data_IF_262767676651
#
_entry.id   IF_262767676651
#
_cell.length_a   1.000
_cell.length_b   1.000
_cell.length_c   1.000
_cell.angle_alpha   90.00
_cell.angle_beta   90.00
_cell.angle_gamma   90.00
#
_symmetry.space_group_name_H-M   'P 1'
#
loop_
_entity.id
_entity.type
_entity.pdbx_description
1 polymer ?
#
# COMPACT_ATOMS: atom_id res chain seq x y z
N UNK A 1 37.07 59.55 -28.99
CA UNK A 1 36.10 58.71 -29.54
C UNK A 1 35.32 57.66 -29.11
N UNK A 2 34.40 58.19 -28.15
CA UNK A 2 33.36 57.14 -27.32
C UNK A 2 32.45 56.31 -28.32
N UNK A 3 32.58 54.95 -28.57
CA UNK A 3 31.70 53.94 -28.66
C UNK A 3 30.39 53.56 -27.55
N UNK A 4 29.35 53.71 -27.85
CA UNK A 4 28.21 53.70 -27.70
C UNK A 4 27.53 52.60 -27.02
N UNK A 5 27.67 51.18 -26.93
CA UNK A 5 27.17 49.92 -26.46
C UNK A 5 25.75 49.89 -26.00
N UNK A 6 24.88 49.27 -27.46
CA UNK A 6 23.36 49.70 -27.36
C UNK A 6 22.50 48.90 -26.23
N UNK A 7 21.72 49.64 -25.77
CA UNK A 7 21.31 48.97 -23.97
C UNK A 7 20.35 48.13 -24.48
N UNK A 8 20.14 47.44 -25.68
CA UNK A 8 19.14 45.78 -25.99
C UNK A 8 19.08 44.46 -25.72
N UNK A 9 20.47 44.26 -24.82
CA UNK A 9 20.94 43.03 -25.00
C UNK A 9 20.91 42.22 -22.99
N UNK A 10 20.35 42.81 -22.40
CA UNK A 10 19.76 42.45 -20.87
C UNK A 10 18.43 41.95 -20.81
N UNK A 11 17.74 41.63 -21.65
CA UNK A 11 16.42 41.13 -21.36
C UNK A 11 16.15 39.49 -22.52
N UNK A 12 16.93 38.64 -22.12
CA UNK A 12 16.66 37.44 -22.41
C UNK A 12 17.17 36.08 -21.93
N UNK A 13 17.51 36.30 -19.88
CA UNK A 13 17.82 35.01 -20.14
C UNK A 13 17.21 35.08 -18.43
N UNK A 14 15.40 35.19 -18.09
CA UNK A 14 14.97 34.78 -16.59
C UNK A 14 13.93 34.07 -17.16
N UNK A 15 13.88 33.57 -18.02
CA UNK A 15 12.23 32.64 -18.29
C UNK A 15 12.99 31.36 -18.09
N UNK A 16 13.61 30.52 -17.78
CA UNK A 16 13.76 29.47 -17.62
C UNK A 16 14.11 28.85 -15.98
N UNK A 17 13.38 28.63 -15.01
CA UNK A 17 13.61 28.38 -13.84
C UNK A 17 12.41 28.28 -12.84
N UNK A 18 11.10 27.57 -13.26
CA UNK A 18 9.95 27.21 -12.22
C UNK A 18 9.36 25.91 -13.29
N UNK A 19 9.55 24.93 -13.30
CA UNK A 19 8.98 23.52 -13.59
C UNK A 19 8.82 23.09 -12.49
N UNK A 20 7.90 23.71 -11.42
CA UNK A 20 7.75 22.49 -10.15
C UNK A 20 7.11 21.50 -10.48
N UNK A 21 8.09 20.78 -10.00
CA UNK A 21 7.84 19.20 -10.43
C UNK A 21 6.22 18.61 -9.27
N UNK A 22 5.22 18.80 -10.02
CA UNK A 22 4.28 18.28 -9.44
C UNK A 22 4.54 16.76 -8.76
N UNK A 23 4.91 16.88 -7.58
CA UNK A 23 5.14 15.47 -6.91
C UNK A 23 3.89 15.13 -6.65
N UNK A 24 3.29 14.07 -6.75
CA UNK A 24 1.87 13.77 -6.08
C UNK A 24 2.43 13.17 -4.62
N UNK A 25 1.42 13.81 -4.11
CA UNK A 25 1.77 12.94 -2.43
C UNK A 25 1.28 11.43 -2.29
N UNK A 26 2.04 10.95 -1.81
CA UNK A 26 1.39 9.25 -1.85
C UNK A 26 0.33 9.30 -0.93
N UNK A 27 -0.61 9.22 -0.99
CA UNK A 27 -1.50 8.97 -0.23
C UNK A 27 -1.45 7.37 0.78
N UNK A 28 -1.59 7.69 1.89
CA UNK A 28 -1.76 5.84 2.52
C UNK A 28 -3.57 5.98 2.64
N UNK A 29 -3.25 4.79 2.15
CA UNK A 29 -5.23 4.11 1.94
C UNK A 29 -5.00 2.51 2.47
N UNK A 30 -6.37 2.15 3.31
CA UNK A 30 -6.41 1.09 3.15
C UNK A 30 -6.59 0.48 1.86
N UNK A 31 -5.60 -0.77 1.97
CA UNK A 31 -5.60 -1.83 0.82
C UNK A 31 -6.50 -2.80 1.12
N UNK A 32 -6.48 -3.30 2.08
CA UNK A 32 -7.76 -4.37 2.68
C UNK A 32 -8.33 -4.17 4.27
N UNK A 33 -9.92 -4.27 4.31
CA UNK A 33 -10.50 -4.13 5.07
C UNK A 33 -11.72 -5.11 5.06
N UNK A 34 -11.37 -6.48 6.24
CA UNK A 34 -12.48 -7.48 5.64
C UNK A 34 -13.39 -7.33 6.36
N UNK A 35 -13.43 -6.50 7.34
CA UNK A 35 -15.16 -5.99 8.34
C UNK A 35 -14.54 -5.31 8.89
N UNK A 36 -16.37 -4.29 9.19
CA UNK A 36 -16.74 -2.86 9.49
C UNK A 36 -16.00 -3.15 11.68
N UNK A 37 -16.39 -1.62 11.56
CA UNK A 37 -15.88 -1.43 12.96
C UNK A 37 -17.20 -2.15 14.41
N UNK A 38 -16.58 -2.68 14.45
CA UNK A 38 -18.15 -3.64 15.76
C UNK A 38 -17.85 -3.09 17.17
N UNK A 39 -18.80 -3.49 17.98
CA UNK A 39 -18.45 -3.34 19.52
C UNK A 39 -17.51 -4.31 20.10
N UNK A 40 -16.59 -3.23 20.74
CA UNK A 40 -15.50 -4.12 21.53
C UNK A 40 -16.08 -5.20 22.27
N UNK A 41 -15.24 -6.43 22.47
CA UNK A 41 -15.54 -7.96 22.59
C UNK A 41 -14.46 -8.23 23.77
N UNK A 42 -15.11 -9.12 24.45
CA UNK A 42 -14.20 -10.19 25.51
C UNK A 42 -13.74 -11.68 24.70
N UNK A 43 -14.66 -11.64 23.60
CA UNK A 43 -14.19 -13.22 23.24
C UNK A 43 -14.23 -12.68 21.24
N UNK A 44 -14.05 -13.35 20.63
CA UNK A 44 -13.78 -13.72 19.72
C UNK A 44 -12.95 -15.55 18.89
N UNK A 45 -12.18 -15.24 18.05
CA UNK A 45 -11.68 -16.30 17.26
C UNK A 45 -10.06 -16.62 18.24
N UNK A 46 -9.69 -17.40 18.52
CA UNK A 46 -8.75 -17.65 19.24
C UNK A 46 -7.95 -17.43 18.47
N UNK A 47 -6.52 -16.81 19.00
CA UNK A 47 -4.98 -17.13 18.30
C UNK A 47 -3.66 -18.02 19.16
N UNK A 48 -3.70 -18.69 19.13
CA UNK A 48 -2.70 -19.74 20.23
C UNK A 48 -1.76 -20.00 19.26
N UNK A 49 -0.82 -20.93 19.59
CA UNK A 49 0.69 -21.33 18.91
C UNK A 49 0.34 -22.12 18.10
N UNK A 50 -0.57 -23.05 17.90
CA UNK A 50 -0.88 -23.78 16.55
C UNK A 50 -1.87 -23.14 15.40
N UNK A 51 -2.63 -22.13 15.93
CA UNK A 51 -3.65 -21.53 15.15
C UNK A 51 -3.41 -19.87 14.57
N UNK A 52 -3.43 -19.89 13.56
CA UNK A 52 -3.45 -18.40 12.86
C UNK A 52 -4.42 -18.15 12.14
N UNK A 53 -5.13 -16.88 12.19
CA UNK A 53 -6.04 -16.46 11.05
C UNK A 53 -5.17 -15.29 10.23
N UNK A 54 -6.10 -15.49 9.14
CA UNK A 54 -5.83 -14.83 8.12
C UNK A 54 -6.43 -14.13 6.96
N UNK A 55 -6.37 -12.97 6.16
CA UNK A 55 -7.15 -12.67 5.08
C UNK A 55 -5.81 -12.45 4.09
N UNK A 56 -6.69 -12.55 2.33
CA UNK A 56 -6.42 -12.52 1.39
C UNK A 56 -6.38 -11.30 0.85
N UNK A 57 -5.62 -10.44 -0.23
CA UNK A 57 -5.36 -9.11 -0.60
C UNK A 57 -5.19 -9.34 -2.09
N UNK A 58 -5.41 -8.50 -2.90
CA UNK A 58 -4.97 -8.60 -4.10
C UNK A 58 -4.25 -6.97 -4.09
N UNK A 59 -3.46 -6.80 -4.77
CA UNK A 59 -2.30 -5.68 -5.04
C UNK A 59 -2.23 -5.73 -7.00
N UNK A 60 -2.97 -4.25 -7.52
CA UNK A 60 -2.98 -4.30 -8.92
C UNK A 60 -1.43 -3.35 -9.04
N UNK A 61 -1.06 -2.65 -8.00
CA UNK A 61 -0.10 -1.93 -8.70
C UNK A 61 1.02 -2.28 -7.33
N UNK A 62 2.30 -1.43 -7.67
CA UNK A 62 3.73 -1.61 -6.18
C UNK A 62 3.13 -0.96 -5.20
N UNK A 63 3.20 -1.23 -4.20
CA UNK A 63 2.52 -0.66 -3.09
C UNK A 63 3.01 -0.95 -1.52
N UNK A 64 3.47 0.62 -0.97
CA UNK A 64 4.68 0.43 0.15
C UNK A 64 3.63 -0.27 1.34
N UNK A 65 3.35 -1.26 1.59
CA UNK A 65 2.54 -1.48 2.91
C UNK A 65 3.56 -0.86 4.12
N UNK A 66 2.61 -0.58 4.91
CA UNK A 66 3.20 0.83 6.05
C UNK A 66 2.38 0.06 7.52
N UNK A 67 1.86 -0.42 7.46
CA UNK A 67 0.41 -1.01 8.45
C UNK A 67 -0.18 -2.55 8.55
N UNK A 68 -0.03 -2.87 9.53
CA UNK A 68 -1.05 -4.08 9.42
C UNK A 68 -2.16 -3.96 10.67
N UNK A 69 -2.86 -4.91 11.11
CA UNK A 69 -3.99 -4.19 11.77
C UNK A 69 -5.05 -5.48 12.08
N UNK A 70 -5.73 -5.18 12.78
CA UNK A 70 -6.91 -5.86 13.16
C UNK A 70 -8.10 -5.38 14.45
N UNK A 71 -8.97 -5.75 14.53
CA UNK A 71 -10.07 -5.76 15.83
C UNK A 71 -9.56 -7.14 17.28
N UNK A 72 -8.73 -7.19 17.66
CA UNK A 72 -8.01 -7.74 18.21
C UNK A 72 -8.00 -7.42 20.49
N UNK A 73 -7.94 -8.36 20.66
CA UNK A 73 -7.95 -8.24 22.15
C UNK A 73 -7.26 -9.57 23.07
N UNK A 74 -6.92 -9.49 24.11
CA UNK A 74 -5.78 -10.94 24.94
C UNK A 74 -4.71 -9.91 25.28
N UNK A 75 -3.57 -10.25 25.48
CA UNK A 75 -2.16 -9.85 26.33
C UNK A 75 -0.86 -10.64 25.72
N UNK A 76 -0.07 -10.51 25.71
CA UNK A 76 1.17 -10.74 25.56
C UNK A 76 1.42 -10.05 24.03
N UNK A 77 2.03 -11.20 23.48
CA UNK A 77 2.55 -10.46 22.09
C UNK A 77 2.46 -11.41 20.88
N UNK A 78 1.84 -10.61 19.75
CA UNK A 78 1.31 -11.16 18.30
C UNK A 78 1.92 -11.24 17.41
N UNK A 79 2.73 -11.81 16.93
CA UNK A 79 3.34 -11.43 14.95
C UNK A 79 1.54 -10.98 14.44
N UNK A 80 1.87 -10.27 13.42
CA UNK A 80 1.26 -10.38 12.02
C UNK A 80 2.68 -10.53 10.72
N UNK A 81 2.05 -11.28 10.15
CA UNK A 81 3.20 -11.43 8.66
C UNK A 81 2.56 -11.21 7.35
N UNK A 82 2.70 -11.21 6.37
CA UNK A 82 2.53 -11.03 4.72
C UNK A 82 3.29 -11.87 4.13
N UNK A 83 2.55 -13.22 3.42
CA UNK A 83 3.57 -13.90 2.49
C UNK A 83 2.61 -13.73 1.22
N UNK A 84 3.31 -13.87 0.27
CA UNK A 84 2.86 -13.46 -1.46
C UNK A 84 2.14 -15.49 -1.43
N UNK A 85 0.89 -14.90 -2.09
CA UNK A 85 0.03 -16.14 -2.76
C UNK A 85 0.03 -16.65 -4.20
N UNK A 86 0.17 -17.77 -4.69
CA UNK A 86 -0.19 -18.39 -6.01
C UNK A 86 -1.16 -17.68 -6.98
N UNK A 87 -2.45 -17.86 -6.55
CA UNK A 87 -3.47 -17.15 -6.82
C UNK A 87 -4.65 -16.68 -6.05
N UNK A 88 -5.11 -15.32 -6.55
CA UNK A 88 -6.26 -15.11 -5.63
C UNK A 88 -6.78 -16.21 -4.91
N UNK A 89 -7.44 -17.51 -4.43
CA UNK A 89 -8.10 -18.08 -3.57
C UNK A 89 -6.92 -19.08 -3.40
N UNK A 90 -5.86 -18.98 -3.72
CA UNK A 90 -4.59 -19.92 -2.95
C UNK A 90 -4.56 -19.56 -1.46
N UNK A 91 -4.51 -20.62 -0.81
CA UNK A 91 -4.00 -20.67 0.74
C UNK A 91 -2.30 -20.20 0.95
N UNK A 92 -2.09 -20.49 1.93
CA UNK A 92 -0.45 -20.32 2.40
C UNK A 92 0.04 -21.27 2.12
N UNK A 93 1.47 -21.27 1.31
CA UNK A 93 2.02 -22.93 1.40
C UNK A 93 2.75 -23.17 2.71
N UNK A 94 3.12 -24.20 3.31
CA UNK A 94 3.19 -25.42 4.15
C UNK A 94 2.41 -24.87 5.53
N UNK A 95 2.55 -24.95 6.49
CA UNK A 95 1.99 -24.66 7.86
C UNK A 95 1.97 -23.55 8.38
N UNK A 96 0.78 -23.37 9.50
CA UNK A 96 1.20 -21.82 10.57
C UNK A 96 2.13 -21.73 11.07
N UNK A 97 3.26 -22.56 11.24
CA UNK A 97 4.37 -21.95 11.72
C UNK A 97 5.44 -21.80 10.85
N UNK A 98 5.52 -22.43 9.40
CA UNK A 98 6.52 -22.64 8.39
C UNK A 98 6.36 -22.09 7.42
N UNK A 99 5.18 -21.40 6.98
CA UNK A 99 4.98 -20.43 5.93
C UNK A 99 5.91 -20.08 5.22
N UNK A 100 6.42 -19.51 4.12
CA UNK A 100 7.21 -18.14 3.81
C UNK A 100 6.60 -17.06 4.06
N UNK A 101 7.77 -16.26 4.49
CA UNK A 101 7.52 -14.58 4.62
C UNK A 101 8.37 -13.28 3.91
N UNK A 102 7.57 -12.54 3.61
CA UNK A 102 7.80 -11.65 2.78
C UNK A 102 8.44 -10.36 3.70
N UNK A 103 7.57 -10.40 4.94
CA UNK A 103 7.28 -9.69 5.90
C UNK A 103 6.86 -9.40 7.30
N UNK A 104 7.52 -9.26 8.30
CA UNK A 104 6.07 -9.74 9.69
C UNK A 104 6.95 -8.41 10.54
N UNK A 105 5.86 -8.41 11.59
CA UNK A 105 6.22 -7.51 12.39
C UNK A 105 5.71 -8.13 13.93
N UNK A 106 6.05 -7.90 15.20
CA UNK A 106 5.57 -8.43 16.66
C UNK A 106 4.91 -6.92 17.38
N UNK A 107 4.05 -7.41 17.63
CA UNK A 107 3.30 -6.17 18.33
C UNK A 107 2.72 -6.80 20.05
N UNK A 108 2.66 -5.86 20.85
CA UNK A 108 1.82 -6.61 22.14
C UNK A 108 0.43 -6.05 22.26
N UNK A 109 -0.29 -6.88 22.71
CA UNK A 109 -1.85 -6.67 23.48
C UNK A 109 -1.86 -6.57 24.86
N UNK A 110 -2.35 -5.76 25.15
CA UNK A 110 -2.81 -4.44 26.54
C UNK A 110 -4.06 -4.74 27.09
N UNK A 111 -4.96 -5.16 26.80
CA UNK A 111 -6.31 -5.14 27.42
C UNK A 111 -7.19 -6.39 26.48
N UNK A 112 -7.99 -7.44 27.55
CA UNK A 112 -9.12 -8.28 27.12
C UNK A 112 -10.12 -7.35 26.57
N UNK A 113 -10.04 -6.21 25.87
CA UNK A 113 -11.44 -5.98 24.87
C UNK A 113 -11.03 -5.61 23.63
N UNK A 114 -11.58 -6.21 22.95
CA UNK A 114 -11.30 -5.82 21.48
C UNK A 114 -10.67 -4.30 21.11
N UNK A 115 -10.00 -4.10 20.19
CA UNK A 115 -9.77 -3.00 20.13
C UNK A 115 -8.82 -2.90 18.69
N UNK A 116 -9.05 -1.73 17.57
CA UNK A 116 -8.13 -1.68 16.46
C UNK A 116 -6.69 -1.42 16.68
N UNK A 117 -5.92 -2.65 16.76
CA UNK A 117 -4.17 -1.77 16.74
C UNK A 117 -3.77 -2.61 15.07
N UNK A 118 -2.92 -1.05 15.30
CA UNK A 118 -2.13 -0.99 14.23
C UNK A 118 -0.54 -1.05 14.61
N UNK A 119 -0.09 -1.92 13.89
CA UNK A 119 1.68 -2.49 13.85
C UNK A 119 2.41 -1.93 12.54
N UNK A 120 3.39 -1.34 13.08
CA UNK A 120 4.31 -0.87 11.49
C UNK A 120 4.98 -2.03 11.07
N UNK A 121 5.04 -2.03 9.94
CA UNK A 121 4.71 -2.96 9.02
C UNK A 121 6.02 -2.25 7.36
N UNK A 122 7.17 -2.61 7.45
CA UNK A 122 7.51 -1.76 6.00
C UNK A 122 7.83 -2.67 5.33
N UNK A 123 7.25 -2.72 3.91
CA UNK A 123 7.34 -3.36 3.03
C UNK A 123 7.08 -2.92 1.60
N UNK A 124 7.87 -3.02 0.85
CA UNK A 124 7.12 -2.82 -0.91
C UNK A 124 6.70 -4.28 -1.51
N UNK A 125 5.70 -4.57 -2.03
CA UNK A 125 5.54 -5.69 -2.68
C UNK A 125 4.89 -5.41 -4.05
N UNK A 126 5.01 -5.60 -5.09
CA UNK A 126 4.93 -5.90 -6.74
C UNK A 126 2.91 -5.88 -6.83
N UNK A 127 2.60 -6.33 -7.96
CA UNK A 127 1.73 -6.56 -8.19
C UNK A 127 0.97 -7.49 -7.47
N UNK A 128 0.28 -8.75 -7.49
CA UNK A 128 -0.31 -9.81 -7.18
C UNK A 128 -0.61 -10.09 -6.02
N UNK A 129 -1.06 -11.37 -5.71
CA UNK A 129 -2.60 -12.21 -4.67
C UNK A 129 -1.24 -12.60 -3.27
N UNK A 130 -1.55 -12.35 -2.16
CA UNK A 130 -1.16 -11.63 -0.92
C UNK A 130 -1.93 -12.36 0.04
N UNK A 131 -1.48 -12.66 1.49
CA UNK A 131 -2.29 -12.99 2.91
C UNK A 131 -1.42 -12.67 3.64
N UNK A 132 -2.42 -11.70 4.57
CA UNK A 132 -2.16 -11.10 5.86
C UNK A 132 -2.14 -12.72 6.91
N UNK A 133 -1.67 -12.15 8.16
CA UNK A 133 -1.74 -13.59 8.84
C UNK A 133 -1.44 -12.86 10.28
N UNK A 134 -2.23 -13.37 11.44
CA UNK A 134 -2.04 -12.75 12.71
C UNK A 134 -1.53 -14.41 13.30
N UNK A 135 -0.83 -14.28 14.45
CA UNK A 135 -0.99 -15.55 15.27
C UNK A 135 0.41 -15.17 16.27
N UNK A 136 0.67 -16.26 17.25
CA UNK A 136 1.73 -16.54 18.44
C UNK A 136 2.19 -17.32 18.01
N UNK A 137 3.24 -17.72 18.54
CA UNK A 137 4.34 -18.85 18.55
C UNK A 137 5.22 -19.31 17.49
N UNK A 138 5.20 -18.09 16.82
CA UNK A 138 6.94 -17.53 15.68
C UNK A 138 7.36 -16.00 15.79
N UNK A 139 8.26 -15.91 15.50
CA UNK A 139 9.45 -14.73 15.41
C UNK A 139 9.30 -14.08 16.99
N UNK A 140 9.28 -14.90 18.24
CA UNK A 140 9.31 -14.52 19.23
C UNK A 140 8.05 -13.84 19.74
N UNK A 141 6.83 -13.86 19.07
CA UNK A 141 5.76 -13.66 19.68
C UNK A 141 5.01 -15.17 20.52
N UNK A 142 4.62 -14.97 21.81
CA UNK A 142 4.72 -15.61 22.74
C UNK A 142 3.01 -15.58 23.60
N UNK A 143 2.50 -14.55 23.25
CA UNK A 143 1.25 -14.06 23.61
C UNK A 143 0.03 -15.06 23.66
N UNK A 144 -1.42 -14.45 24.10
CA UNK A 144 -2.72 -14.78 23.29
C UNK A 144 -3.33 -14.20 23.35
N UNK A 145 -4.32 -14.06 22.38
CA UNK A 145 -5.57 -13.24 21.74
C UNK A 145 -6.32 -13.84 20.72
N UNK A 146 -7.51 -12.44 20.58
CA UNK A 146 -8.56 -13.56 19.53
C UNK A 146 -9.00 -11.80 18.56
N UNK A 147 -9.70 -12.33 17.59
CA UNK A 147 -10.39 -11.51 16.87
C UNK A 147 -11.71 -11.66 16.92
N UNK A 148 -12.67 -10.82 17.31
CA UNK A 148 -13.70 -10.56 17.57
C UNK A 148 -14.34 -10.57 16.24
N UNK A 149 -15.60 -11.56 16.09
CA UNK A 149 -16.74 -12.23 15.08
C UNK A 149 -17.71 -11.51 15.11
N UNK A 150 -18.23 -10.15 15.84
CA UNK A 150 -18.97 -9.32 15.88
C UNK A 150 -19.22 -8.49 15.14
N UNK A 151 -18.66 -8.26 13.49
CA UNK A 151 -18.20 -7.42 13.06
C UNK A 151 -18.97 -7.34 11.74
N UNK A 152 -19.41 -6.54 10.45
CA UNK A 152 -20.34 -7.13 9.66
C UNK A 152 -18.92 -6.83 8.53
N UNK A 153 -19.26 -8.04 7.99
CA UNK A 153 -18.01 -8.20 6.60
C UNK A 153 -18.39 -7.46 5.58
N UNK A 154 -17.22 -6.86 4.97
CA UNK A 154 -17.13 -6.01 3.57
C UNK A 154 -17.22 -7.00 2.73
N UNK A 155 -17.29 -6.25 1.45
CA UNK A 155 -16.76 -7.42 0.21
C UNK A 155 -15.25 -7.64 -0.28
N UNK A 156 -14.48 -7.21 0.98
CA UNK A 156 -13.15 -7.80 0.39
C UNK A 156 -13.24 -9.18 1.63
N UNK A 157 -13.77 -9.53 1.84
CA UNK A 157 -13.77 -10.43 2.99
C UNK A 157 -13.26 -11.72 2.65
N UNK A 158 -12.33 -12.50 2.68
CA UNK A 158 -11.47 -13.36 2.51
C UNK A 158 -10.53 -14.27 3.41
N UNK A 159 -11.07 -14.43 4.57
CA UNK A 159 -11.16 -14.96 5.97
C UNK A 159 -10.58 -16.64 5.91
N UNK A 160 -9.41 -16.95 5.97
CA UNK A 160 -9.07 -18.13 5.70
C UNK A 160 -8.01 -18.45 7.81
N UNK A 161 -8.46 -19.82 8.25
CA UNK A 161 -7.63 -19.89 9.62
C UNK A 161 -6.68 -21.36 8.97
N UNK A 162 -5.71 -21.76 10.08
CA UNK A 162 -5.30 -22.90 10.27
C UNK A 162 -5.56 -24.00 11.53
N UNK A 163 -6.04 -24.76 10.94
CA UNK A 163 -6.18 -26.16 11.70
C UNK A 163 -5.14 -26.12 13.56
N UNK A 164 -5.88 -26.24 14.23
CA UNK A 164 -4.85 -26.31 15.54
C UNK A 164 -3.86 -27.17 15.79
N UNK A 165 -4.75 -28.67 14.69
CA UNK A 165 -4.38 -30.31 15.02
C UNK A 165 -3.00 -30.16 13.79
N UNK A 166 -3.07 -30.19 12.62
CA UNK A 166 -2.61 -30.19 11.46
C UNK A 166 -1.51 -29.49 11.17
N UNK A 167 -1.61 -27.82 11.55
CA UNK A 167 -1.49 -26.60 11.20
C UNK A 167 -1.69 -26.44 9.46
N UNK A 168 -2.69 -27.02 8.81
CA UNK A 168 -2.78 -26.80 7.58
C UNK A 168 -4.01 -25.51 7.71
N UNK A 169 -3.85 -24.91 5.89
CA UNK A 169 -5.07 -23.45 5.99
C UNK A 169 -5.97 -24.19 5.64
N UNK A 170 -7.24 -24.13 5.59
CA UNK A 170 -8.57 -24.08 5.50
C UNK A 170 -9.25 -22.97 5.24
N UNK A 171 -9.92 -23.01 4.13
CA UNK A 171 -10.89 -22.00 4.26
C UNK A 171 -12.57 -21.94 4.59
N UNK A 172 -12.42 -20.72 4.83
CA UNK A 172 -14.25 -20.41 5.16
C UNK A 172 -14.22 -20.67 6.97
N UNK A 173 -15.68 -20.64 7.76
CA UNK A 173 -16.04 -20.78 8.71
C UNK A 173 -15.24 -19.76 10.00
N UNK A 174 -14.87 -18.86 9.17
CA UNK A 174 -14.20 -17.45 9.94
C UNK A 174 -14.84 -16.45 9.65
N UNK A 175 -15.55 -15.73 10.05
CA UNK A 175 -16.46 -14.35 9.65
C UNK A 175 -16.70 -13.20 10.61
N UNK A 176 -16.92 -12.33 10.26
CA UNK A 176 -17.07 -11.18 11.31
C UNK A 176 -15.24 -10.46 11.82
N UNK A 177 -14.45 -11.16 11.13
CA UNK A 177 -12.86 -10.38 11.93
C UNK A 177 -12.75 -9.44 10.76
N UNK A 178 -12.32 -8.49 11.75
CA UNK A 178 -11.70 -6.79 11.15
C UNK A 178 -10.20 -7.54 11.18
N UNK A 179 -9.66 -7.08 10.10
CA UNK A 179 -8.48 -7.50 9.48
C UNK A 179 -8.23 -6.19 8.86
N UNK A 180 -6.91 -5.69 8.80
CA UNK A 180 -6.58 -4.77 8.26
C UNK A 180 -5.27 -4.70 7.37
N UNK A 181 -4.95 -4.03 6.05
CA UNK A 181 -3.64 -3.61 5.57
C UNK A 181 -3.58 -2.26 5.26
N UNK A 182 -2.65 -1.89 5.80
CA UNK A 182 -2.42 0.44 5.23
C UNK A 182 -1.17 -0.09 4.46
N UNK A 183 -1.40 0.78 3.31
CA UNK A 183 -0.15 0.74 2.12
C UNK A 183 -0.50 2.45 1.53
N UNK A 184 0.89 2.75 1.31
CA UNK A 184 1.16 3.82 -0.10
C UNK A 184 1.31 3.41 -1.13
N UNK A 185 -0.20 3.70 -2.37
CA UNK A 185 0.55 3.54 -3.73
C UNK A 185 1.13 4.62 -4.30
N UNK A 186 2.64 4.52 -5.21
CA UNK A 186 3.05 5.50 -5.56
C UNK A 186 2.21 6.48 -6.32
N UNK A 187 2.01 7.68 -6.33
CA UNK A 187 1.32 8.94 -7.06
C UNK A 187 1.31 8.10 -8.32
N UNK A 188 -0.14 7.66 -9.08
CA UNK A 188 0.15 7.63 -10.59
C UNK A 188 0.26 8.61 -11.29
N UNK A 189 1.07 8.58 -12.05
CA UNK A 189 1.76 9.94 -13.04
C UNK A 189 0.70 10.24 -14.26
N UNK A 190 0.05 11.08 -13.56
CA UNK A 190 -0.70 11.58 -14.31
C UNK A 190 -0.32 12.42 -15.52
N UNK A 191 -0.71 12.31 -17.20
CA UNK A 191 0.31 12.76 -17.88
C UNK A 191 -0.03 14.50 -17.50
N UNK A 192 0.42 15.26 -17.07
CA UNK A 192 0.08 16.66 -17.04
C UNK A 192 -0.13 17.06 -18.33
N UNK A 193 -1.56 17.67 -18.51
CA UNK A 193 -1.92 18.25 -19.47
C UNK A 193 -0.80 19.47 -19.74
N UNK A 194 -0.23 20.37 -18.67
CA UNK A 194 0.77 21.16 -18.74
C UNK A 194 2.17 20.78 -19.65
N UNK A 195 2.48 19.24 -19.63
CA UNK A 195 3.86 18.59 -20.35
C UNK A 195 2.72 18.64 -21.95
N UNK A 196 1.80 18.65 -22.06
CA UNK A 196 1.19 18.27 -23.36
C UNK A 196 1.11 19.89 -23.99
N UNK A 197 0.79 20.80 -23.39
CA UNK A 197 0.44 21.94 -23.53
C UNK A 197 1.51 22.79 -23.91
N UNK A 198 3.19 22.77 -23.01
CA UNK A 198 4.07 23.32 -23.06
C UNK A 198 4.99 22.08 -24.69
N UNK A 199 5.06 20.70 -24.39
CA UNK A 199 5.25 20.31 -25.57
C UNK A 199 4.67 20.96 -26.74
N UNK A 200 3.23 21.24 -27.15
CA UNK A 200 2.71 21.41 -28.31
C UNK A 200 3.03 23.31 -28.17
N UNK A 201 3.35 24.25 -27.35
CA UNK A 201 3.97 25.76 -27.20
C UNK A 201 5.32 25.68 -28.02
N UNK A 202 5.91 24.37 -27.44
CA UNK A 202 7.26 24.53 -28.11
C UNK A 202 7.73 24.18 -29.31
N UNK A 203 6.76 23.17 -29.99
CA UNK A 203 6.58 23.31 -31.62
C UNK A 203 6.33 23.99 -31.95
N UNK A 204 5.28 24.37 -31.82
CA UNK A 204 4.49 25.86 -32.21
C UNK A 204 5.57 27.11 -32.73
N UNK A 205 6.50 26.73 -31.77
CA UNK A 205 7.36 28.30 -31.63
C UNK A 205 8.39 27.86 -32.54
N UNK A 206 9.09 26.98 -32.27
CA UNK A 206 9.93 25.95 -33.68
C UNK A 206 9.67 26.36 -34.97
N UNK A 207 8.05 25.72 -35.00
CA UNK A 207 7.57 25.91 -36.36
C UNK A 207 7.53 27.12 -36.99
N UNK A 208 7.24 28.11 -36.40
CA UNK A 208 7.27 29.48 -36.12
C UNK A 208 8.42 29.99 -36.62
N UNK A 209 9.46 30.00 -36.01
CA UNK A 209 10.99 30.35 -36.37
C UNK A 209 10.96 29.75 -37.56
N UNK A 210 11.10 28.43 -37.88
CA UNK A 210 11.80 27.98 -39.03
C UNK A 210 10.90 28.62 -40.37
N UNK A 211 9.44 28.68 -40.54
CA UNK A 211 8.59 29.21 -41.72
C UNK A 211 9.16 30.68 -41.83
N UNK A 212 9.57 32.00 -40.79
CA UNK A 212 9.66 33.13 -40.82
C UNK A 212 11.26 32.82 -41.39
N UNK A 213 12.27 31.92 -41.21
CA UNK A 213 13.02 32.33 -42.11
C UNK A 213 13.18 31.48 -43.85
N UNK A 214 12.30 30.51 -44.31
CA UNK A 214 12.04 30.21 -45.27
C UNK A 214 11.49 31.39 -45.85
N UNK A 215 10.64 32.44 -45.72
CA UNK A 215 10.48 33.36 -46.34
C UNK A 215 11.23 34.87 -46.91
N UNK A 216 12.34 34.87 -45.77
CA UNK A 216 13.45 35.66 -46.17
C UNK A 216 14.08 35.21 -46.94
N UNK A 217 14.35 33.74 -47.66
CA UNK A 217 15.43 33.25 -48.20
C UNK A 217 14.27 33.50 -49.69
N UNK A 218 13.21 33.93 -49.67
CA UNK A 218 12.02 33.85 -51.24
C UNK A 218 12.51 35.56 -51.63
N UNK A 219 12.61 36.01 -51.11
CA UNK A 219 12.48 37.53 -51.31
C UNK A 219 13.81 38.63 -51.27
N UNK A 220 14.93 37.40 -51.39
CA UNK A 220 16.31 37.69 -52.65
C UNK A 220 16.67 37.09 -53.41
#
# INVERSE_FOLDING_TARGET
>A
MMTRIPRQLKLAIVALGLTAAAAGQARAGLVLETATAGTPATYGYSLFSNQTIGSRFHLDTTTAITQIGGNLGGSGTLFGAITALSAPDALPTGTSLTFPVLAWTVFTLSNDLTTDIFANLSVTLGPGDYALIFGTGRFGADGTGYLSFDNDDTPQSSVFFSNDTTGEYNDGGVTGVRLLVVGETPPVAVPEPSAMVSAATGVMMLGGFAWRRRRKAMTS
#
